data_IF_334685320220
#
_entry.id   IF_334685320220
#
_cell.length_a   1.000
_cell.length_b   1.000
_cell.length_c   1.000
_cell.angle_alpha   90.00
_cell.angle_beta   90.00
_cell.angle_gamma   90.00
#
_symmetry.space_group_name_H-M   'P 1'
#
loop_
_entity.id
_entity.type
_entity.pdbx_description
1 polymer ?
#
# COMPACT_ATOMS: atom_id res chain seq x y z
N UNK A 1 18.94 12.26 18.66
CA UNK A 1 18.32 12.14 18.00
C UNK A 1 17.28 12.15 18.11
N UNK A 2 16.66 12.16 18.11
CA UNK A 2 15.95 11.66 17.88
C UNK A 2 14.59 11.69 17.51
N UNK A 3 14.18 11.41 16.72
CA UNK A 3 13.28 11.87 16.16
C UNK A 3 12.09 11.49 17.15
N UNK A 4 11.59 12.17 17.32
CA UNK A 4 10.63 12.20 18.18
C UNK A 4 9.50 11.46 17.37
N UNK A 5 9.33 12.01 16.21
CA UNK A 5 8.26 11.00 15.36
C UNK A 5 9.22 11.00 13.87
N UNK A 6 9.06 9.42 14.17
CA UNK A 6 9.73 9.25 12.99
C UNK A 6 9.09 8.56 11.97
N UNK A 7 9.43 8.48 10.49
CA UNK A 7 8.86 7.80 9.32
C UNK A 7 9.16 6.78 8.70
N UNK A 8 10.06 6.09 9.87
CA UNK A 8 11.24 4.65 10.11
C UNK A 8 10.48 3.69 10.06
N UNK A 9 10.48 2.98 8.76
CA UNK A 9 9.46 1.71 8.58
C UNK A 9 10.38 0.65 7.80
N UNK A 10 9.55 -0.73 8.06
CA UNK A 10 9.90 -1.78 7.18
C UNK A 10 9.17 -2.56 6.22
N UNK A 11 9.44 -3.10 4.83
CA UNK A 11 8.59 -3.26 4.10
C UNK A 11 8.94 -4.50 4.58
N UNK A 12 8.13 -5.38 4.72
CA UNK A 12 7.54 -7.17 4.86
C UNK A 12 6.98 -7.52 3.73
N UNK A 13 7.67 -8.28 2.85
CA UNK A 13 7.16 -9.26 1.53
C UNK A 13 6.82 -10.53 2.05
N UNK A 14 5.58 -11.15 1.56
CA UNK A 14 5.37 -11.97 2.16
C UNK A 14 3.94 -12.26 0.51
N UNK A 15 3.96 -13.75 0.46
CA UNK A 15 3.39 -14.19 -1.18
C UNK A 15 1.95 -13.67 -0.84
N UNK A 16 1.87 -12.30 -1.81
CA UNK A 16 0.30 -11.56 -2.35
C UNK A 16 0.63 -10.69 -1.16
N UNK A 17 1.09 -10.24 -0.44
CA UNK A 17 1.23 -9.01 0.25
C UNK A 17 2.24 -8.25 0.70
N UNK A 18 2.16 -7.11 0.87
CA UNK A 18 3.37 -6.48 1.00
C UNK A 18 2.87 -5.02 2.54
N UNK A 19 3.75 -5.19 3.08
CA UNK A 19 3.39 -4.88 4.64
C UNK A 19 4.45 -3.72 4.71
N UNK A 20 3.86 -2.33 5.03
CA UNK A 20 4.75 -1.42 5.47
C UNK A 20 4.54 -0.96 7.19
N UNK A 21 5.58 -1.50 8.07
CA UNK A 21 5.19 -1.41 9.73
C UNK A 21 6.55 -0.41 10.62
N UNK A 22 5.77 0.18 11.51
CA UNK A 22 7.40 0.45 12.30
C UNK A 22 7.07 -0.28 13.14
N UNK A 23 8.13 0.14 14.50
CA UNK A 23 8.19 -0.74 15.74
C UNK A 23 6.63 -0.85 16.89
N UNK A 24 5.69 0.04 16.27
CA UNK A 24 4.78 0.05 17.13
C UNK A 24 3.45 -0.29 16.63
N UNK A 25 3.52 -0.10 15.43
CA UNK A 25 1.96 -0.59 14.71
C UNK A 25 2.36 -0.62 12.78
N UNK A 26 1.21 -1.18 12.60
CA UNK A 26 1.12 -1.26 10.99
C UNK A 26 0.70 -0.08 10.45
N UNK A 27 1.50 0.58 9.32
CA UNK A 27 1.48 1.49 8.87
C UNK A 27 0.49 1.32 7.34
N UNK A 28 0.65 -0.08 6.79
CA UNK A 28 -0.32 -0.11 5.61
C UNK A 28 -0.09 -1.41 5.15
N UNK A 29 -1.07 -1.87 4.13
CA UNK A 29 -0.25 -3.68 3.44
C UNK A 29 -1.14 -2.90 2.51
N UNK A 30 -1.06 -4.27 1.35
CA UNK A 30 -1.64 -4.40 0.12
C UNK A 30 -1.83 -5.71 0.06
N UNK A 31 -2.78 -6.28 -0.78
CA UNK A 31 -2.81 -7.48 -0.91
C UNK A 31 -3.24 -7.72 -2.30
N UNK A 32 -2.66 -8.67 -3.25
CA UNK A 32 -2.33 -8.74 -4.68
C UNK A 32 -2.34 -10.31 -5.03
N UNK A 33 -2.40 -10.00 -6.48
CA UNK A 33 -2.15 -11.33 -7.12
C UNK A 33 -1.37 -11.34 -7.78
N UNK A 34 -0.42 -12.34 -9.00
CA UNK A 34 0.26 -12.47 -9.35
C UNK A 34 -0.14 -11.32 -11.12
N UNK A 35 -1.00 -10.99 -11.42
CA UNK A 35 -2.10 -10.52 -12.46
C UNK A 35 -1.64 -8.72 -11.94
N UNK A 36 -1.03 -8.61 -10.96
CA UNK A 36 -1.30 -7.08 -10.46
C UNK A 36 -2.69 -6.64 -10.20
N UNK A 37 -3.27 -7.71 -9.70
CA UNK A 37 -4.65 -7.05 -9.22
C UNK A 37 -4.84 -6.84 -7.80
N UNK A 38 -4.86 -5.74 -7.17
CA UNK A 38 -4.98 -5.30 -6.04
C UNK A 38 -6.25 -5.62 -5.42
N UNK A 39 -6.32 -6.68 -4.62
CA UNK A 39 -7.23 -7.49 -4.10
C UNK A 39 -7.95 -6.38 -2.51
N UNK A 40 -7.14 -5.96 -1.50
CA UNK A 40 -7.44 -5.29 -0.78
C UNK A 40 -5.96 -4.27 -0.01
N UNK A 41 -6.50 -3.03 -0.18
CA UNK A 41 -5.46 -2.03 0.18
C UNK A 41 -5.80 -1.22 1.18
N UNK A 42 -4.75 -1.33 2.28
CA UNK A 42 -5.13 -0.31 3.88
C UNK A 42 -3.70 0.55 4.17
N UNK A 43 -4.19 1.64 4.87
CA UNK A 43 -3.29 2.11 5.16
C UNK A 43 -3.96 2.96 6.08
N UNK A 44 -3.13 3.16 7.60
CA UNK A 44 -3.54 3.42 8.86
C UNK A 44 -3.81 5.35 8.86
N UNK A 45 -5.50 5.16 9.03
CA UNK A 45 -5.70 7.03 9.41
C UNK A 45 -4.50 8.08 9.30
N UNK A 46 -3.84 7.35 10.48
CA UNK A 46 -2.67 8.69 10.66
C UNK A 46 -1.59 8.82 9.98
N UNK A 47 -1.40 7.87 9.18
CA UNK A 47 -0.38 8.19 8.10
C UNK A 47 -1.13 8.07 6.94
N UNK A 48 -2.11 8.36 6.44
CA UNK A 48 -2.67 8.68 5.13
C UNK A 48 -2.12 10.39 4.64
N UNK A 49 -2.20 10.35 3.78
CA UNK A 49 -1.54 11.52 2.86
C UNK A 49 -0.34 11.56 2.91
N UNK A 50 0.78 10.60 3.30
CA UNK A 50 1.93 10.24 3.04
C UNK A 50 2.56 9.79 2.36
N UNK A 51 1.59 9.64 1.13
CA UNK A 51 2.45 8.58 0.01
C UNK A 51 2.47 7.27 0.10
N UNK A 52 2.07 6.48 1.34
CA UNK A 52 2.29 4.88 1.42
C UNK A 52 1.42 4.30 0.34
N UNK A 53 0.10 4.46 0.47
CA UNK A 53 -0.48 4.04 -0.58
C UNK A 53 0.31 4.07 -1.97
N UNK A 54 0.58 5.01 -2.43
CA UNK A 54 1.08 5.06 -3.32
C UNK A 54 2.67 4.40 -3.60
N UNK A 55 2.79 4.16 -2.53
CA UNK A 55 4.47 3.49 -2.63
C UNK A 55 4.16 1.99 -3.04
N UNK A 56 2.88 1.62 -1.58
CA UNK A 56 2.38 -0.16 -1.89
C UNK A 56 2.26 -0.33 -3.35
N UNK A 57 1.41 0.31 -4.33
CA UNK A 57 1.06 -0.18 -5.52
C UNK A 57 2.26 -0.01 -6.42
N UNK A 58 2.93 1.01 -6.08
CA UNK A 58 4.26 1.13 -6.99
C UNK A 58 5.44 -0.29 -7.00
N UNK A 59 5.42 -0.73 -5.38
CA UNK A 59 5.71 -1.82 -5.45
C UNK A 59 5.12 -2.92 -6.17
N UNK A 60 3.77 -2.74 -5.71
CA UNK A 60 2.90 -4.40 -6.75
C UNK A 60 3.68 -4.51 -8.00
N UNK A 61 3.03 -3.41 -8.54
CA UNK A 61 3.67 -3.34 -10.33
C UNK A 61 5.27 -3.48 -10.84
N UNK A 62 6.04 -3.37 -9.60
CA UNK A 62 7.73 -3.56 -9.73
C UNK A 62 7.27 -5.05 -9.22
N UNK A 63 6.86 -5.50 -8.56
CA UNK A 63 6.89 -7.25 -8.24
C UNK A 63 6.14 -7.47 -9.28
N UNK A 64 4.79 -7.41 -9.70
CA UNK A 64 4.16 -8.45 -10.57
C UNK A 64 5.19 -8.37 -12.62
N UNK A 65 5.29 -6.61 -12.50
CA UNK A 65 5.44 -6.73 -13.91
C UNK A 65 4.60 -5.64 -14.81
N UNK A 66 3.04 -6.12 -14.02
CA UNK A 66 2.09 -5.48 -14.48
C UNK A 66 1.29 -4.08 -13.88
N UNK A 67 0.33 -3.78 -15.18
CA UNK A 67 -0.15 -2.81 -14.68
C UNK A 67 -0.97 -2.80 -13.85
N UNK A 68 -1.57 -1.94 -12.55
CA UNK A 68 -2.36 -2.48 -11.61
C UNK A 68 -3.37 -2.27 -11.79
N UNK A 69 -4.31 -3.02 -11.43
CA UNK A 69 -5.87 -3.14 -11.65
C UNK A 69 -6.52 -2.86 -10.18
N UNK A 70 -7.86 -2.98 -9.71
CA UNK A 70 -8.39 -3.22 -8.97
C UNK A 70 -9.19 -4.53 -8.89
N UNK A 71 -9.60 -5.10 -7.96
CA UNK A 71 -10.61 -6.03 -8.28
C UNK A 71 -11.73 -5.95 -7.53
N UNK A 72 -12.90 -6.34 -7.45
CA UNK A 72 -14.53 -5.64 -7.19
C UNK A 72 -14.91 -6.94 -6.41
N UNK A 73 -15.12 -6.23 -5.26
CA UNK A 73 -15.58 -5.23 -4.18
C UNK A 73 -14.02 -4.63 -4.19
N UNK A 74 -13.41 -3.20 -4.10
CA UNK A 74 -12.54 -2.79 -3.32
C UNK A 74 -12.40 -2.24 -1.95
N UNK A 75 -11.80 -1.41 -1.68
CA UNK A 75 -11.80 -1.10 -0.45
C UNK A 75 -12.04 0.28 -0.78
N UNK A 76 -12.72 1.14 0.17
CA UNK A 76 -12.99 2.84 0.24
C UNK A 76 -11.92 3.40 -0.09
N UNK A 77 -10.94 3.20 0.08
CA UNK A 77 -9.26 3.53 0.01
C UNK A 77 -9.16 2.82 -1.54
N UNK A 78 -9.42 1.92 -1.81
CA UNK A 78 -8.93 1.32 -3.21
C UNK A 78 -9.21 2.14 -4.01
N UNK A 79 -10.61 2.94 -3.66
CA UNK A 79 -11.96 3.46 -4.46
C UNK A 79 -11.18 5.01 -5.24
N UNK A 80 -10.92 5.32 -3.66
CA UNK A 80 -10.02 6.77 -3.91
C UNK A 80 -9.17 6.91 -4.65
N UNK A 81 -7.59 6.17 -4.46
CA UNK A 81 -7.14 5.87 -5.10
C UNK A 81 -7.69 5.80 -6.36
N UNK A 82 -8.00 4.90 -7.20
CA UNK A 82 -8.15 5.01 -8.51
C UNK A 82 -8.80 6.17 -8.76
N UNK A 83 -9.48 7.22 -8.34
CA UNK A 83 -9.51 8.48 -8.89
C UNK A 83 -8.44 9.16 -8.85
N UNK A 84 -7.89 9.20 -7.91
CA UNK A 84 -6.30 9.95 -7.36
C UNK A 84 -5.15 9.58 -9.06
N UNK A 85 -5.38 8.28 -9.16
CA UNK A 85 -4.38 7.86 -9.82
C UNK A 85 -4.58 7.99 -11.81
N UNK A 86 -6.13 8.39 -11.86
CA UNK A 86 -6.80 9.15 -13.07
C UNK A 86 -6.55 10.23 -13.59
N UNK A 87 -5.48 11.14 -12.36
CA UNK A 87 -5.06 12.47 -12.92
C UNK A 87 -3.61 12.75 -12.91
#
# INVERSE_FOLDING_TARGET
>A
MQKKFSLDHKLIKSDGVFTFKNPNTTIGFVRFNKNGEVEYIFVNPIFRKKGFAKKLLKLVKKETGKNISFQKPISPLGSKLISSLDN
#
